data_IF_568431944277
#
_entry.id   IF_568431944277
#
_cell.length_a   1.000
_cell.length_b   1.000
_cell.length_c   1.000
_cell.angle_alpha   90.00
_cell.angle_beta   90.00
_cell.angle_gamma   90.00
#
_symmetry.space_group_name_H-M   'P 1'
#
loop_
_entity.id
_entity.type
_entity.pdbx_description
1 polymer ?
#
# COMPACT_ATOMS: atom_id res chain seq x y z
N UNK A 1 44.20 -3.79 10.28
CA UNK A 1 43.12 -2.26 10.39
C UNK A 1 41.90 -2.68 9.91
N UNK A 2 40.55 -3.26 11.01
CA UNK A 2 39.65 -2.66 9.87
C UNK A 2 39.59 -2.03 9.19
N UNK A 3 38.80 -1.81 8.03
CA UNK A 3 38.92 -0.51 7.32
C UNK A 3 37.69 0.10 7.35
N UNK A 4 37.37 1.42 7.88
CA UNK A 4 36.31 2.03 7.65
C UNK A 4 34.67 1.95 7.23
N UNK A 5 34.00 1.14 7.68
CA UNK A 5 32.65 0.14 7.76
C UNK A 5 31.16 0.83 7.39
N UNK A 6 31.12 1.20 6.49
CA UNK A 6 29.63 1.09 6.19
C UNK A 6 29.30 1.73 5.11
N UNK A 7 29.21 1.10 4.05
CA UNK A 7 28.64 1.00 2.79
C UNK A 7 27.27 1.12 3.18
N UNK A 8 26.48 2.38 2.56
CA UNK A 8 25.07 2.52 2.94
C UNK A 8 24.18 1.52 3.00
N UNK A 9 24.41 0.51 2.00
CA UNK A 9 23.82 -0.17 1.79
C UNK A 9 23.60 -1.29 2.30
N UNK A 10 25.05 -1.60 3.01
CA UNK A 10 25.32 -3.02 3.82
C UNK A 10 23.94 -3.30 5.01
N UNK A 11 23.33 -2.02 5.82
CA UNK A 11 22.28 -2.31 6.55
C UNK A 11 21.08 -2.72 5.60
N UNK A 12 20.90 -2.85 4.59
CA UNK A 12 19.97 -3.18 3.78
C UNK A 12 20.19 -4.66 3.07
N UNK A 13 21.41 -5.19 2.96
CA UNK A 13 22.01 -6.11 2.88
C UNK A 13 22.08 -7.03 4.19
N UNK A 14 22.37 -6.64 5.04
CA UNK A 14 22.14 -7.43 6.48
C UNK A 14 20.39 -7.54 6.71
N UNK A 15 19.79 -6.69 6.88
CA UNK A 15 18.18 -6.90 6.87
C UNK A 15 17.49 -7.87 6.15
N UNK A 16 17.70 -7.94 4.74
CA UNK A 16 17.61 -9.18 3.86
C UNK A 16 17.89 -10.36 4.23
N UNK A 17 19.38 -10.58 4.52
CA UNK A 17 19.64 -11.56 5.32
C UNK A 17 19.00 -12.47 6.65
N UNK A 18 19.11 -11.60 7.43
CA UNK A 18 17.93 -11.76 8.71
C UNK A 18 16.56 -12.16 8.68
N UNK A 19 15.96 -11.65 7.84
CA UNK A 19 14.68 -11.46 7.38
C UNK A 19 13.82 -11.48 8.64
N UNK A 20 12.56 -11.61 8.82
CA UNK A 20 11.12 -11.43 9.56
C UNK A 20 12.21 -12.02 11.32
N UNK A 21 12.11 -13.38 11.42
CA UNK A 21 12.76 -13.77 11.91
C UNK A 21 13.94 -13.49 13.16
N UNK A 22 14.84 -13.87 12.18
CA UNK A 22 15.75 -12.91 12.84
C UNK A 22 15.70 -11.23 13.31
N UNK A 23 14.84 -10.57 12.65
CA UNK A 23 14.68 -9.34 13.34
C UNK A 23 13.93 -8.68 14.59
N UNK A 24 12.97 -10.65 14.55
CA UNK A 24 12.48 -10.19 16.00
C UNK A 24 12.90 -10.94 17.07
N UNK A 25 14.35 -11.38 16.74
CA UNK A 25 14.92 -12.39 18.15
C UNK A 25 15.78 -11.39 18.69
N UNK A 26 16.52 -10.21 17.72
CA UNK A 26 17.44 -8.98 17.93
C UNK A 26 16.43 -8.17 18.70
N UNK A 27 15.29 -8.07 18.12
CA UNK A 27 14.11 -7.25 19.05
C UNK A 27 14.07 -7.35 20.15
N UNK A 28 13.54 -9.04 20.29
CA UNK A 28 13.73 -9.74 21.72
C UNK A 28 14.78 -9.22 22.74
N UNK A 29 16.13 -9.42 22.51
CA UNK A 29 16.93 -9.37 23.01
C UNK A 29 17.04 -7.57 23.84
N UNK A 30 16.43 -7.03 22.39
CA UNK A 30 16.81 -5.53 22.80
C UNK A 30 15.98 -4.98 24.14
N UNK A 31 14.47 -5.49 24.04
CA UNK A 31 13.19 -5.23 24.69
C UNK A 31 14.12 -5.87 26.21
N UNK A 32 14.15 -7.47 25.99
CA UNK A 32 15.27 -7.62 27.36
C UNK A 32 16.27 -6.99 28.14
N UNK A 33 16.58 -5.88 27.53
CA UNK A 33 18.17 -5.87 28.06
C UNK A 33 17.52 -4.88 28.69
N UNK A 34 16.19 -4.01 28.11
CA UNK A 34 15.39 -2.27 29.07
C UNK A 34 14.81 -3.03 30.02
N UNK A 35 14.73 -3.78 30.55
CA UNK A 35 14.21 -4.51 32.08
C UNK A 35 12.78 -4.27 32.25
N UNK A 36 12.88 -3.30 33.37
CA UNK A 36 11.60 -2.53 33.76
C UNK A 36 11.30 -1.76 32.84
N UNK A 37 12.59 -1.19 32.90
CA UNK A 37 11.86 0.36 31.51
C UNK A 37 11.11 0.29 30.10
N UNK A 38 11.09 -1.14 29.87
CA UNK A 38 10.48 -1.47 29.18
C UNK A 38 8.87 -1.80 29.34
N UNK A 39 8.44 -1.31 30.35
CA UNK A 39 7.09 -1.48 30.89
C UNK A 39 6.44 -0.13 31.05
N UNK A 40 6.77 0.76 30.05
CA UNK A 40 5.79 2.21 30.09
C UNK A 40 4.74 1.95 29.43
N UNK A 41 3.80 2.81 29.87
CA UNK A 41 2.36 3.12 29.31
C UNK A 41 2.73 3.51 27.72
N UNK A 42 3.71 3.77 27.50
CA UNK A 42 3.85 4.71 26.23
C UNK A 42 5.44 4.61 25.81
N UNK A 43 5.63 3.46 24.84
CA UNK A 43 7.13 3.19 23.94
C UNK A 43 7.13 4.27 22.71
N UNK A 44 7.58 4.96 23.59
CA UNK A 44 8.50 6.20 22.23
C UNK A 44 9.40 5.39 21.65
N UNK A 45 9.01 4.61 20.59
CA UNK A 45 10.25 4.15 19.88
C UNK A 45 10.97 5.02 18.96
N UNK A 46 12.10 5.41 19.13
CA UNK A 46 12.82 6.34 18.45
C UNK A 46 13.52 5.45 17.04
N UNK A 47 12.46 4.93 16.36
CA UNK A 47 12.76 4.49 15.05
C UNK A 47 13.63 5.60 14.46
N UNK A 48 15.03 4.92 14.18
CA UNK A 48 15.68 6.06 12.88
C UNK A 48 14.76 5.98 12.10
N UNK A 49 14.50 7.26 11.30
CA UNK A 49 14.47 7.11 9.91
C UNK A 49 14.22 6.96 9.12
N UNK A 50 14.03 5.31 9.14
CA UNK A 50 13.84 4.42 8.00
C UNK A 50 13.04 5.39 6.93
N UNK A 51 13.26 5.40 5.45
CA UNK A 51 12.43 5.41 4.68
C UNK A 51 11.16 4.58 4.64
N UNK A 52 10.18 5.52 4.75
CA UNK A 52 9.22 4.78 5.35
C UNK A 52 8.46 4.38 3.89
N UNK A 53 8.73 3.11 3.40
CA UNK A 53 8.08 2.71 1.52
C UNK A 53 6.47 3.09 1.99
N UNK A 54 6.16 3.99 2.39
CA UNK A 54 4.66 4.76 2.37
C UNK A 54 5.10 6.11 1.24
N UNK A 55 5.25 5.81 0.44
CA UNK A 55 4.59 7.30 -0.37
C UNK A 55 3.12 8.34 0.13
N UNK A 56 3.33 9.26 0.62
CA UNK A 56 2.71 10.13 0.78
C UNK A 56 1.07 9.65 0.16
N UNK A 57 0.48 8.92 0.47
CA UNK A 57 -0.83 8.82 -0.52
C UNK A 57 -1.47 9.66 -1.27
N UNK A 58 -1.16 9.95 -2.42
CA UNK A 58 -1.88 10.60 -3.56
C UNK A 58 -2.84 9.35 -3.42
N UNK A 59 -5.01 10.27 -3.51
CA UNK A 59 -5.34 9.22 -4.09
C UNK A 59 -5.44 8.70 -5.31
N UNK A 60 -5.23 9.11 -6.43
CA UNK A 60 -4.86 8.44 -7.41
C UNK A 60 -3.61 7.55 -7.67
N UNK A 61 -2.87 6.97 -6.62
CA UNK A 61 -1.98 6.03 -7.07
C UNK A 61 -2.44 4.99 -5.82
N UNK A 62 -3.01 5.27 -4.86
CA UNK A 62 -3.85 4.75 -4.06
C UNK A 62 -5.05 3.86 -4.56
N UNK A 63 -5.63 4.40 -5.69
CA UNK A 63 -6.84 4.14 -6.22
C UNK A 63 -6.11 2.97 -7.47
N UNK A 64 -5.34 3.15 -8.22
CA UNK A 64 -4.64 2.48 -9.30
C UNK A 64 -4.00 1.28 -8.62
N UNK A 65 -3.93 1.39 -7.47
CA UNK A 65 -2.94 0.31 -6.89
C UNK A 65 -4.21 -0.86 -6.28
N UNK A 66 -5.56 -0.38 -6.07
CA UNK A 66 -6.23 -1.02 -5.54
C UNK A 66 -7.49 -1.51 -6.79
N UNK A 67 -7.63 -1.22 -8.13
CA UNK A 67 -7.74 -1.43 -9.13
C UNK A 67 -6.96 -2.50 -9.42
N UNK A 68 -5.91 -2.83 -9.77
CA UNK A 68 -4.96 -4.10 -10.16
C UNK A 68 -4.58 -4.89 -9.08
N UNK A 69 -4.89 -4.43 -8.18
CA UNK A 69 -5.18 -5.82 -6.97
C UNK A 69 -6.47 -6.17 -7.36
N UNK A 70 -7.83 -5.93 -7.77
CA UNK A 70 -9.03 -6.79 -7.72
C UNK A 70 -9.13 -7.07 -9.19
N UNK A 71 -8.47 -6.81 -10.15
CA UNK A 71 -7.97 -7.56 -11.20
C UNK A 71 -7.72 -8.70 -11.31
N UNK A 72 -5.94 -8.72 -10.23
CA UNK A 72 -5.13 -10.23 -10.39
C UNK A 72 -6.22 -10.38 -9.60
N UNK A 73 -7.26 -10.79 -8.34
CA UNK A 73 -8.27 -11.22 -7.77
C UNK A 73 -9.33 -12.13 -8.14
N UNK A 74 -9.61 -11.23 -9.50
CA UNK A 74 -10.67 -11.57 -10.36
C UNK A 74 -9.83 -12.61 -11.04
N UNK A 75 -9.06 -12.41 -11.92
CA UNK A 75 -8.42 -13.36 -12.34
C UNK A 75 -8.00 -14.81 -11.34
N UNK A 76 -7.48 -14.82 -10.46
CA UNK A 76 -7.02 -16.02 -9.31
C UNK A 76 -8.43 -16.66 -9.08
N UNK A 77 -9.43 -16.07 -9.07
CA UNK A 77 -11.37 -16.68 -9.02
C UNK A 77 -11.71 -17.05 -9.97
N UNK A 78 -11.50 -16.86 -11.31
CA UNK A 78 -11.74 -17.48 -12.54
C UNK A 78 -13.08 -16.73 -12.88
N UNK A 79 -13.01 -15.42 -12.34
CA UNK A 79 -14.17 -14.45 -12.43
C UNK A 79 -14.36 -13.45 -13.71
N UNK A 80 -15.29 -13.72 -14.56
CA UNK A 80 -14.94 -13.09 -15.94
C UNK A 80 -15.79 -11.25 -15.41
N UNK A 81 -14.86 -10.32 -15.92
CA UNK A 81 -15.41 -8.71 -15.46
C UNK A 81 -15.99 -8.71 -16.56
N UNK A 82 -16.98 -8.08 -16.70
CA UNK A 82 -18.39 -7.66 -17.21
C UNK A 82 -17.44 -6.66 -18.48
N UNK A 83 -16.25 -5.67 -17.85
CA UNK A 83 -15.72 -4.92 -18.99
C UNK A 83 -14.07 -4.40 -17.86
N UNK A 84 -13.39 -4.69 -18.75
CA UNK A 84 -12.29 -4.64 -18.35
C UNK A 84 -11.74 -2.59 -18.48
N UNK A 85 -11.54 -2.31 -17.25
CA UNK A 85 -11.04 -0.81 -17.31
C UNK A 85 -9.47 -0.14 -17.98
N UNK A 86 -8.77 -0.92 -18.24
CA UNK A 86 -7.48 -1.17 -18.42
C UNK A 86 -7.05 0.55 -19.00
N UNK A 87 -7.44 0.07 -20.30
CA UNK A 87 -7.80 1.62 -21.35
C UNK A 87 -7.71 2.92 -20.39
N UNK A 88 -9.04 2.73 -20.34
CA UNK A 88 -9.24 4.10 -19.54
C UNK A 88 -8.50 4.06 -17.71
N UNK A 89 -8.03 3.48 -17.32
CA UNK A 89 -6.98 3.55 -16.29
C UNK A 89 -5.63 4.37 -16.33
N UNK A 90 -5.47 3.90 -17.69
CA UNK A 90 -4.24 4.58 -18.12
C UNK A 90 -4.11 5.69 -18.51
N UNK A 91 -5.49 6.51 -19.01
CA UNK A 91 -5.77 7.59 -19.78
C UNK A 91 -6.19 8.50 -19.11
N UNK A 92 -6.57 8.54 -17.27
CA UNK A 92 -7.07 9.07 -16.37
C UNK A 92 -5.35 9.12 -15.56
N UNK A 93 -4.63 7.96 -15.84
CA UNK A 93 -2.93 8.10 -14.82
C UNK A 93 -2.11 9.11 -15.69
N UNK A 94 -2.56 9.49 -16.67
CA UNK A 94 -2.07 10.50 -17.80
C UNK A 94 -2.63 12.14 -17.23
N UNK A 95 -3.64 12.11 -17.47
CA UNK A 95 -4.98 13.21 -17.08
C UNK A 95 -3.90 13.56 -15.20
N UNK A 96 -3.71 13.30 -14.86
CA UNK A 96 -3.82 12.92 -13.50
C UNK A 96 -2.43 13.88 -13.32
N UNK A 97 -1.35 13.77 -14.02
CA UNK A 97 -0.02 14.42 -14.15
C UNK A 97 0.20 16.02 -14.11
N UNK A 98 -1.34 16.56 -14.77
CA UNK A 98 -1.55 17.84 -14.94
C UNK A 98 -1.76 18.59 -13.02
N UNK A 99 -1.96 18.65 -12.49
CA UNK A 99 -2.96 18.89 -11.36
C UNK A 99 -2.28 20.04 -10.99
N UNK A 100 -1.42 20.55 -11.04
CA UNK A 100 -0.28 21.37 -11.02
C UNK A 100 -0.77 22.97 -11.48
N UNK A 101 -1.15 22.20 -13.14
CA UNK A 101 -1.76 22.96 -14.10
C UNK A 101 -3.06 23.95 -14.19
N UNK A 102 -3.51 25.43 -13.92
CA UNK A 102 -4.28 25.76 -13.85
C UNK A 102 -5.83 25.29 -14.60
N UNK A 103 -5.56 25.51 -16.13
CA UNK A 103 -6.59 25.19 -17.14
C UNK A 103 -6.54 23.56 -17.25
N UNK A 104 -5.98 22.77 -16.81
CA UNK A 104 -6.15 21.23 -16.75
C UNK A 104 -6.56 20.70 -15.08
N UNK A 105 -6.41 21.28 -14.25
CA UNK A 105 -6.73 20.89 -12.56
C UNK A 105 -8.04 20.67 -12.90
N UNK A 106 -9.03 20.81 -13.76
CA UNK A 106 -10.66 20.67 -13.68
C UNK A 106 -10.24 19.00 -14.45
N UNK A 107 -9.70 18.85 -15.42
CA UNK A 107 -9.71 17.62 -16.03
C UNK A 107 -9.05 16.59 -14.93
N UNK A 108 -7.51 16.85 -14.48
CA UNK A 108 -7.27 15.95 -13.48
C UNK A 108 -8.08 15.61 -12.30
N UNK A 109 -8.76 16.58 -11.91
CA UNK A 109 -9.63 16.14 -10.81
C UNK A 109 -11.23 14.79 -11.03
N UNK A 110 -11.43 15.56 -12.47
CA UNK A 110 -12.67 14.91 -12.82
C UNK A 110 -11.69 13.29 -13.44
N UNK A 111 -10.60 13.17 -13.33
CA UNK A 111 -9.77 11.74 -13.84
C UNK A 111 -10.04 10.91 -12.07
N UNK A 112 -9.73 11.99 -11.52
CA UNK A 112 -9.43 10.92 -10.39
C UNK A 112 -11.05 10.39 -9.46
N UNK A 113 -11.84 11.59 -9.59
CA UNK A 113 -12.99 11.01 -9.20
C UNK A 113 -13.06 9.94 -10.55
N UNK A 114 -13.08 9.92 -11.16
CA UNK A 114 -13.69 8.51 -12.16
C UNK A 114 -12.69 6.86 -11.75
N UNK A 115 -11.14 7.16 -11.43
CA UNK A 115 -10.60 6.48 -11.02
C UNK A 115 -11.64 5.71 -9.40
N UNK A 116 -12.05 6.16 -8.80
CA UNK A 116 -12.40 6.33 -7.66
C UNK A 116 -13.78 5.56 -7.76
N UNK A 117 -14.42 5.86 -8.81
CA UNK A 117 -15.93 5.22 -9.36
C UNK A 117 -15.52 4.04 -9.78
N UNK A 118 -14.56 4.08 -10.75
CA UNK A 118 -13.80 2.44 -11.29
C UNK A 118 -13.52 1.59 -10.25
N UNK A 119 -12.87 1.47 -9.16
CA UNK A 119 -12.34 0.96 -7.95
C UNK A 119 -13.76 0.78 -7.54
N UNK A 120 -14.91 1.53 -7.09
CA UNK A 120 -16.09 1.15 -6.18
C UNK A 120 -16.99 0.06 -7.45
N UNK A 121 -16.87 0.36 -8.40
CA UNK A 121 -17.86 -1.05 -9.56
C UNK A 121 -17.18 -2.02 -9.31
N UNK A 122 -15.73 -2.11 -9.67
CA UNK A 122 -14.89 -3.24 -9.48
C UNK A 122 -15.07 -4.20 -8.29
N UNK A 123 -14.93 -3.52 -7.08
CA UNK A 123 -15.25 -3.63 -5.82
C UNK A 123 -16.89 -4.23 -5.41
N UNK A 124 -17.86 -3.87 -5.91
CA UNK A 124 -19.13 -4.44 -5.89
C UNK A 124 -19.53 -5.18 -6.75
N UNK A 125 -18.45 -5.24 -8.35
CA UNK A 125 -18.54 -6.49 -8.77
C UNK A 125 -18.18 -7.76 -8.18
N UNK A 126 -17.48 -7.86 -7.68
CA UNK A 126 -16.83 -8.48 -7.22
C UNK A 126 -17.23 -9.21 -5.60
N UNK A 127 -17.90 -8.48 -5.17
CA UNK A 127 -18.66 -8.48 -4.12
C UNK A 127 -19.70 -9.20 -4.02
N UNK A 128 -20.24 -9.16 -5.27
CA UNK A 128 -21.64 -10.19 -5.75
C UNK A 128 -21.68 -11.55 -6.59
N UNK A 129 -20.47 -11.66 -7.27
CA UNK A 129 -19.95 -12.73 -7.03
C UNK A 129 -19.39 -13.82 -6.71
N UNK A 130 -18.44 -13.23 -5.46
CA UNK A 130 -17.97 -14.04 -4.25
C UNK A 130 -18.62 -14.17 -3.63
N UNK A 131 -18.59 -15.73 -2.85
CA UNK A 131 -18.60 -16.39 -1.62
C UNK A 131 -18.55 -15.06 -0.58
N UNK A 132 -19.73 -15.15 0.50
CA UNK A 132 -19.64 -14.42 1.90
C UNK A 132 -18.10 -14.29 2.73
N UNK A 133 -17.61 -15.32 2.26
CA UNK A 133 -16.02 -14.92 3.66
C UNK A 133 -14.89 -14.60 2.61
N UNK A 134 -15.12 -14.95 1.14
CA UNK A 134 -13.87 -13.97 0.14
C UNK A 134 -14.27 -12.28 0.28
N UNK A 135 -15.39 -12.23 0.41
CA UNK A 135 -16.32 -10.99 0.50
C UNK A 135 -15.82 -10.10 1.42
N UNK A 136 -15.56 -10.79 2.81
CA UNK A 136 -15.22 -9.98 4.23
C UNK A 136 -13.57 -9.94 3.59
N UNK A 137 -12.78 -10.88 3.54
CA UNK A 137 -10.99 -10.79 3.23
C UNK A 137 -11.19 -9.69 2.40
N UNK A 138 -11.83 -8.93 1.36
CA UNK A 138 -11.31 -7.93 0.27
C UNK A 138 -12.04 -6.62 1.25
N UNK A 139 -13.05 -6.63 2.00
CA UNK A 139 -13.81 -5.44 2.59
C UNK A 139 -12.62 -5.26 3.40
N UNK A 140 -12.43 -5.98 4.45
CA UNK A 140 -11.11 -5.70 5.32
C UNK A 140 -9.67 -5.39 4.92
N UNK A 141 -9.48 -5.53 3.62
CA UNK A 141 -8.61 -4.92 3.03
C UNK A 141 -8.84 -3.39 2.30
N UNK A 142 -9.70 -3.62 1.72
CA UNK A 142 -10.24 -2.09 0.93
C UNK A 142 -11.20 -0.70 1.95
N UNK A 143 -10.88 -1.16 3.18
CA UNK A 143 -11.80 -0.49 4.34
C UNK A 143 -10.68 0.73 4.23
N UNK A 144 -9.63 1.04 4.26
CA UNK A 144 -9.03 1.80 4.36
C UNK A 144 -9.23 3.13 2.59
N UNK A 145 -10.32 2.48 1.61
CA UNK A 145 -10.57 3.31 0.24
C UNK A 145 -11.63 3.99 0.86
N UNK A 146 -12.65 3.66 1.76
CA UNK A 146 -14.21 4.38 2.13
C UNK A 146 -13.92 5.17 2.90
N UNK A 147 -12.35 5.36 4.05
CA UNK A 147 -12.93 6.45 4.76
C UNK A 147 -11.80 7.56 4.84
N UNK A 148 -11.63 7.77 3.33
CA UNK A 148 -11.12 9.32 2.78
C UNK A 148 -11.92 9.77 2.09
#
# INVERSE_FOLDING_TARGET
MPGMPCNATELVHFRKRIGVKGFNLIFKMSVALHGKQAQESSVLIDTTVQEKNITYPTDAKLAIKIINRLNKLAKRHGIQQRRTYVKEVKNCRLSIRHFRHVKKRAKAKKALTRLRTIANKLIRELQRKLPTHSCLKLIKKTSCFNRY
#
